data_IF_644849450632
#
_entry.id   IF_644849450632
#
_cell.length_a   1.000
_cell.length_b   1.000
_cell.length_c   1.000
_cell.angle_alpha   90.00
_cell.angle_beta   90.00
_cell.angle_gamma   90.00
#
_symmetry.space_group_name_H-M   'P 1'
#
loop_
_entity.id
_entity.type
_entity.pdbx_description
1 polymer ?
#
# COMPACT_ATOMS: atom_id res chain seq x y z
N UNK A 1 3.41 12.90 -7.22
CA UNK A 1 3.49 13.13 -8.36
C UNK A 1 3.88 14.61 -8.44
N UNK A 2 3.01 15.21 -7.99
CA UNK A 2 3.49 16.79 -8.05
C UNK A 2 4.97 17.16 -7.53
N UNK A 3 5.87 16.34 -6.99
CA UNK A 3 7.13 16.79 -6.10
C UNK A 3 7.57 16.30 -7.64
N UNK A 4 7.38 15.17 -8.01
CA UNK A 4 8.49 14.82 -8.85
C UNK A 4 8.25 14.96 -10.51
N UNK A 5 6.97 16.08 -10.66
CA UNK A 5 7.07 16.69 -12.06
C UNK A 5 7.85 17.96 -12.15
N UNK A 6 7.83 18.99 -10.97
CA UNK A 6 8.88 19.95 -11.63
C UNK A 6 9.82 19.93 -10.40
N UNK A 7 10.52 18.73 -10.55
CA UNK A 7 12.06 17.94 -9.93
C UNK A 7 11.93 18.60 -8.56
N UNK A 8 10.88 18.52 -7.39
CA UNK A 8 10.79 19.34 -6.18
C UNK A 8 10.95 19.86 -5.80
N UNK A 9 10.70 20.94 -6.95
CA UNK A 9 10.33 22.65 -6.54
C UNK A 9 8.96 22.55 -5.85
N UNK A 10 8.35 21.84 -5.78
CA UNK A 10 7.25 21.83 -5.37
C UNK A 10 7.57 20.45 -4.09
N UNK A 11 6.43 20.62 -2.72
CA UNK A 11 6.88 19.72 -1.61
C UNK A 11 5.35 18.73 -1.57
N UNK A 12 5.58 17.64 -1.30
CA UNK A 12 4.08 17.12 -1.06
C UNK A 12 4.29 17.34 1.05
N UNK A 13 2.75 18.00 0.95
CA UNK A 13 2.77 18.33 2.89
C UNK A 13 2.55 16.79 3.66
N UNK A 14 3.11 16.45 4.41
CA UNK A 14 3.66 15.45 5.30
C UNK A 14 2.35 15.60 6.50
N UNK A 15 1.03 14.97 6.33
CA UNK A 15 -0.08 15.19 7.27
C UNK A 15 -0.11 13.74 7.93
N UNK A 16 -0.52 13.99 9.03
CA UNK A 16 -0.99 12.58 10.36
C UNK A 16 -2.35 12.99 10.78
N UNK A 17 -3.10 11.92 11.12
CA UNK A 17 -3.91 12.27 11.99
C UNK A 17 -3.68 11.78 13.47
N UNK A 18 -4.09 12.44 14.06
CA UNK A 18 -3.73 12.28 15.80
C UNK A 18 -4.93 11.25 16.37
N UNK A 19 -4.35 10.36 16.84
CA UNK A 19 -5.03 9.16 17.69
C UNK A 19 -5.31 10.00 18.97
N UNK A 20 -6.36 9.32 20.00
CA UNK A 20 -6.29 9.75 20.95
C UNK A 20 -5.28 8.84 22.41
N UNK A 21 -5.00 9.46 23.14
CA UNK A 21 -3.48 9.18 23.70
C UNK A 21 -3.82 7.91 24.54
N UNK A 22 -5.09 8.00 25.34
CA UNK A 22 -6.23 7.25 26.70
C UNK A 22 -7.27 6.87 26.28
N UNK A 23 -7.68 5.58 25.51
CA UNK A 23 -8.80 5.13 25.57
C UNK A 23 -9.36 5.41 24.28
N UNK A 24 -10.53 5.18 23.31
CA UNK A 24 -11.15 5.19 22.70
C UNK A 24 -11.14 5.96 21.90
N UNK A 25 -10.90 6.65 20.83
CA UNK A 25 -11.03 8.27 19.95
C UNK A 25 -12.72 7.71 19.69
N UNK A 26 -13.13 9.09 19.76
CA UNK A 26 -14.08 9.45 18.79
C UNK A 26 -14.53 8.79 17.51
N UNK A 27 -15.45 8.27 16.63
CA UNK A 27 -15.23 8.29 15.63
C UNK A 27 -15.56 9.61 15.13
N UNK A 28 -14.70 9.54 13.55
CA UNK A 28 -14.21 10.22 12.52
C UNK A 28 -14.40 10.29 11.21
N UNK A 29 -15.43 10.66 10.58
CA UNK A 29 -15.88 10.51 8.79
C UNK A 29 -14.69 11.52 8.29
N UNK A 30 -13.49 11.36 7.78
CA UNK A 30 -13.18 12.10 6.99
C UNK A 30 -13.10 10.96 5.19
N UNK A 31 -13.07 11.77 4.19
CA UNK A 31 -12.83 11.73 2.99
C UNK A 31 -11.74 12.24 2.45
N UNK A 32 -10.21 11.29 1.95
CA UNK A 32 -9.53 12.10 1.29
C UNK A 32 -9.36 12.05 -0.43
N UNK A 33 -9.51 13.18 -0.64
CA UNK A 33 -9.67 13.28 -2.22
C UNK A 33 -8.37 13.48 -2.78
N UNK A 34 -7.94 12.78 -4.11
CA UNK A 34 -7.14 12.82 -5.10
C UNK A 34 -7.03 13.31 -6.38
N UNK A 35 -6.94 14.36 -6.76
CA UNK A 35 -6.44 14.16 -8.16
C UNK A 35 -5.33 13.79 -8.69
N UNK A 36 -5.77 12.86 -10.01
CA UNK A 36 -4.46 11.87 -10.32
C UNK A 36 -4.33 12.14 -11.74
N UNK A 37 -3.25 12.19 -12.82
CA UNK A 37 -2.88 12.28 -13.83
C UNK A 37 -3.89 11.45 -14.73
N UNK A 38 -3.83 11.53 -15.69
CA UNK A 38 -4.93 10.48 -16.60
C UNK A 38 -3.55 8.78 -16.77
N UNK A 39 -3.66 7.89 -16.78
CA UNK A 39 -2.86 6.81 -16.57
C UNK A 39 -1.60 6.58 -17.61
N UNK A 40 -2.28 6.93 -19.15
CA UNK A 40 -1.04 7.27 -19.71
C UNK A 40 -0.14 8.39 -20.29
N UNK A 41 -0.85 9.74 -19.24
CA UNK A 41 0.31 10.97 -19.03
C UNK A 41 1.85 10.49 -18.80
N UNK A 42 3.10 11.10 -19.64
CA UNK A 42 4.26 10.85 -19.43
C UNK A 42 4.76 12.28 -18.28
N UNK A 43 4.37 11.39 -16.95
CA UNK A 43 5.30 12.49 -15.87
C UNK A 43 6.92 12.70 -16.34
N UNK A 44 7.63 13.84 -16.70
CA UNK A 44 8.64 14.24 -16.78
C UNK A 44 9.49 15.36 -16.06
N UNK A 45 10.19 15.22 -15.34
CA UNK A 45 10.72 16.67 -14.86
C UNK A 45 11.83 17.33 -16.18
N UNK A 46 12.03 18.57 -15.55
CA UNK A 46 12.82 19.17 -16.83
C UNK A 46 14.20 18.87 -16.63
N UNK A 47 14.80 18.29 -15.53
CA UNK A 47 16.50 17.95 -15.87
C UNK A 47 15.91 16.67 -14.86
N UNK A 48 15.79 16.27 -13.39
CA UNK A 48 16.11 15.08 -12.38
C UNK A 48 15.24 14.20 -12.71
N UNK A 49 13.76 14.11 -12.62
CA UNK A 49 13.11 13.25 -12.47
C UNK A 49 13.36 12.18 -13.82
N UNK A 50 13.50 11.31 -14.25
CA UNK A 50 13.62 10.69 -15.82
C UNK A 50 11.86 10.41 -16.03
N UNK A 51 11.18 10.29 -17.31
CA UNK A 51 9.91 10.12 -17.42
C UNK A 51 9.40 8.78 -17.37
N UNK A 52 8.22 8.72 -16.77
CA UNK A 52 7.89 7.76 -16.50
C UNK A 52 6.20 8.00 -16.84
N UNK A 53 5.33 6.75 -16.85
CA UNK A 53 3.79 7.20 -16.75
C UNK A 53 3.37 7.69 -15.33
N UNK A 54 1.93 8.00 -15.19
CA UNK A 54 1.48 8.29 -13.99
C UNK A 54 0.75 6.76 -13.83
N UNK A 55 0.15 5.66 -14.45
CA UNK A 55 -0.15 5.15 -14.54
C UNK A 55 1.16 3.82 -13.65
N UNK A 56 2.01 3.74 -14.04
CA UNK A 56 3.39 3.29 -13.68
C UNK A 56 3.49 3.84 -12.43
N UNK A 57 3.94 4.88 -12.06
CA UNK A 57 4.50 5.58 -11.07
C UNK A 57 3.43 5.22 -9.85
N UNK A 58 1.60 5.43 -10.03
CA UNK A 58 0.70 4.72 -9.20
C UNK A 58 1.24 3.69 -8.62
N UNK A 59 1.15 2.57 -9.57
CA UNK A 59 1.67 1.61 -9.37
C UNK A 59 3.10 0.87 -8.69
N UNK A 60 3.84 1.05 -8.93
CA UNK A 60 4.73 1.27 -8.04
C UNK A 60 4.35 1.47 -6.65
N UNK A 61 3.93 2.88 -6.18
CA UNK A 61 4.07 3.04 -5.20
C UNK A 61 2.55 2.16 -4.12
N UNK A 62 1.45 2.03 -4.84
CA UNK A 62 0.73 1.02 -4.49
C UNK A 62 1.65 -0.48 -4.07
N UNK A 63 2.36 -0.80 -5.01
CA UNK A 63 3.30 -2.04 -4.38
C UNK A 63 3.93 -1.66 -3.37
N UNK A 64 4.53 -0.97 -3.19
CA UNK A 64 5.48 -0.49 -2.17
C UNK A 64 4.68 -0.48 -1.06
N UNK A 65 3.10 0.22 -1.20
CA UNK A 65 2.49 0.19 0.24
C UNK A 65 1.91 -0.92 0.68
N UNK A 66 1.56 -1.86 -0.13
CA UNK A 66 0.82 -3.26 -0.31
C UNK A 66 1.33 -4.58 -0.77
N UNK A 67 2.13 -4.00 -1.64
CA UNK A 67 2.44 -5.93 -2.31
C UNK A 67 2.87 -6.99 -1.17
N UNK A 68 3.15 -6.45 0.10
CA UNK A 68 3.23 -7.36 1.26
C UNK A 68 1.57 -8.58 1.67
N UNK A 69 0.82 -7.36 1.32
CA UNK A 69 -0.39 -8.34 1.82
C UNK A 69 -0.78 -8.95 1.81
N UNK A 70 -0.23 -9.90 0.11
CA UNK A 70 -1.02 -11.34 -0.41
C UNK A 70 -0.02 -11.91 0.34
N UNK A 71 0.96 -12.08 0.27
CA UNK A 71 1.92 -13.03 1.12
C UNK A 71 1.44 -14.05 2.57
N UNK A 72 0.80 -13.12 3.41
CA UNK A 72 0.39 -13.35 4.67
C UNK A 72 -1.39 -14.11 4.53
N UNK A 73 -2.01 -13.82 3.36
CA UNK A 73 -3.34 -14.53 3.41
C UNK A 73 -2.89 -16.16 2.98
N UNK A 74 -2.16 -16.05 2.04
CA UNK A 74 -1.77 -17.27 1.81
C UNK A 74 -1.21 -18.67 2.35
N UNK A 75 -0.55 -17.68 3.44
CA UNK A 75 0.45 -18.65 4.49
C UNK A 75 -0.74 -19.30 5.42
N UNK A 76 -1.63 -18.97 5.45
CA UNK A 76 -2.90 -19.45 6.24
C UNK A 76 -3.72 -20.18 5.87
N UNK A 77 -3.92 -20.22 4.86
CA UNK A 77 -4.28 -21.49 4.09
C UNK A 77 -3.57 -23.00 4.35
N UNK A 78 -1.80 -22.62 3.91
CA UNK A 78 -1.52 -23.86 3.85
C UNK A 78 -1.25 -24.59 5.17
N UNK A 79 -1.77 -23.49 6.58
CA UNK A 79 -1.17 -24.26 7.79
C UNK A 79 -2.68 -25.27 8.19
N UNK A 80 -3.86 -25.14 7.64
CA UNK A 80 -5.12 -25.96 7.98
C UNK A 80 -5.20 -27.25 7.34
N UNK A 81 -3.96 -27.75 6.30
CA UNK A 81 -4.40 -28.96 5.25
C UNK A 81 -3.82 -30.12 6.29
N UNK A 82 -3.10 -30.05 7.29
CA UNK A 82 -1.84 -31.06 8.41
C UNK A 82 -2.01 -31.33 9.64
N UNK A 83 -3.63 -31.70 9.93
CA UNK A 83 -3.98 -32.33 11.09
C UNK A 83 -4.40 -33.22 11.30
N UNK A 84 -4.45 -34.42 10.10
CA UNK A 84 -5.61 -35.20 9.85
C UNK A 84 -5.01 -36.67 10.18
N UNK A 85 -3.35 -36.14 10.68
CA UNK A 85 -2.35 -37.74 10.84
C UNK A 85 -2.14 -38.15 12.05
N UNK A 86 -2.91 -38.37 13.13
CA UNK A 86 -2.58 -38.23 14.43
C UNK A 86 -3.36 -39.44 14.71
N UNK A 87 -4.10 -40.16 14.27
CA UNK A 87 -5.79 -40.92 15.26
C UNK A 87 -5.64 -42.22 14.72
N UNK A 88 -4.46 -42.95 14.11
CA UNK A 88 -4.22 -44.40 13.84
C UNK A 88 -3.17 -45.19 14.53
N UNK A 89 -2.92 -45.18 15.82
CA UNK A 89 -1.95 -46.18 16.25
C UNK A 89 -1.97 -46.27 17.93
N UNK A 90 -2.97 -47.40 18.13
CA UNK A 90 -3.39 -47.72 18.98
C UNK A 90 -4.31 -48.94 19.27
N UNK A 91 -4.17 -49.96 17.78
CA UNK A 91 -4.48 -51.27 17.97
C UNK A 91 -3.73 -51.99 17.38
N UNK A 92 -2.54 -52.59 18.23
CA UNK A 92 -1.67 -53.85 18.45
C UNK A 92 -0.98 -54.03 19.60
#
# INVERSE_FOLDING_TARGET
MLMAWPDDRLKANFHRVRAKEVGKPPDRYSIAYFNTGRKSFVLQGPQKNPPITCGDYFHEHVKKQFGTVGSHLTRRSKKKRSSSGWFLQLLR
#
